data_IF_075457314297
#
_entry.id   IF_075457314297
#
_cell.length_a   1.000
_cell.length_b   1.000
_cell.length_c   1.000
_cell.angle_alpha   90.00
_cell.angle_beta   90.00
_cell.angle_gamma   90.00
#
_symmetry.space_group_name_H-M   'P 1'
#
loop_
_entity.id
_entity.type
_entity.pdbx_description
1 polymer ?
#
# COMPACT_ATOMS: atom_id res chain seq x y z
N UNK A 1 -5.67 18.81 -4.85
CA UNK A 1 -3.96 18.93 -4.03
C UNK A 1 -4.50 17.99 -3.07
N UNK A 2 -3.79 16.38 -3.19
CA UNK A 2 -4.31 15.13 -2.08
C UNK A 2 -3.06 15.38 -1.18
N UNK A 3 -3.77 16.07 -0.22
CA UNK A 3 -2.95 15.54 1.20
C UNK A 3 -2.75 14.23 1.57
N UNK A 4 -1.21 13.97 1.19
CA UNK A 4 -1.01 12.72 1.81
C UNK A 4 -0.76 12.55 3.12
N UNK A 5 -1.66 12.02 3.77
CA UNK A 5 -1.61 12.16 5.56
C UNK A 5 -0.63 10.57 6.07
N UNK A 6 0.47 10.87 6.13
CA UNK A 6 1.40 9.65 6.54
C UNK A 6 0.80 9.59 8.32
N UNK A 7 0.58 8.06 7.98
CA UNK A 7 0.59 7.37 9.77
C UNK A 7 1.62 6.94 10.49
N UNK A 8 2.36 7.10 9.88
CA UNK A 8 3.43 6.62 10.36
C UNK A 8 4.17 7.35 11.38
N UNK A 9 4.47 8.37 11.25
CA UNK A 9 4.88 9.77 12.21
C UNK A 9 4.65 9.56 13.38
N UNK A 10 3.10 9.69 13.63
CA UNK A 10 2.25 9.47 14.80
C UNK A 10 1.72 7.93 15.50
N UNK A 11 2.40 7.14 15.02
CA UNK A 11 2.61 5.93 15.50
C UNK A 11 3.61 5.42 16.71
N UNK A 12 3.55 4.85 17.77
CA UNK A 12 3.73 4.88 19.16
C UNK A 12 4.02 3.27 19.24
N UNK A 13 5.21 3.16 19.59
CA UNK A 13 5.46 1.54 20.12
C UNK A 13 4.83 1.53 21.61
N UNK A 14 3.93 0.76 22.40
CA UNK A 14 3.90 0.41 23.26
C UNK A 14 4.99 -0.52 24.49
N UNK A 15 5.30 0.69 25.44
CA UNK A 15 6.24 -0.09 25.93
C UNK A 15 5.45 -0.93 26.69
N UNK A 16 6.12 -2.38 26.95
CA UNK A 16 6.44 -3.53 27.88
C UNK A 16 6.63 -3.28 29.38
N UNK A 17 5.85 -2.16 29.85
CA UNK A 17 5.82 -2.14 31.10
C UNK A 17 5.17 -2.89 32.21
N UNK A 18 6.23 -4.05 32.70
CA UNK A 18 5.46 -5.46 33.69
C UNK A 18 4.79 -4.50 34.89
N UNK A 19 3.62 -4.72 35.15
CA UNK A 19 2.72 -4.17 36.08
C UNK A 19 2.08 -3.13 36.15
N UNK A 20 0.91 -2.76 34.82
CA UNK A 20 -0.82 -2.28 35.49
C UNK A 20 -0.86 -3.15 34.16
N UNK A 21 -2.38 -3.86 34.37
CA UNK A 21 -3.52 -4.47 33.39
C UNK A 21 -4.05 -3.10 32.99
N UNK A 22 -2.74 -2.32 31.68
CA UNK A 22 -4.39 -1.53 30.87
C UNK A 22 -4.49 -2.48 29.81
N UNK A 23 -5.63 -2.49 29.32
CA UNK A 23 -6.02 -3.58 28.57
C UNK A 23 -5.66 -2.96 26.86
N UNK A 24 -4.56 -2.29 26.08
CA UNK A 24 -4.07 -2.35 25.51
C UNK A 24 -3.57 -3.19 24.62
N UNK A 25 -4.25 -4.48 23.72
CA UNK A 25 -3.89 -5.71 23.04
C UNK A 25 -2.98 -5.30 22.07
N UNK A 26 -2.23 -4.25 21.98
CA UNK A 26 -1.79 -3.54 20.66
C UNK A 26 -0.28 -3.36 21.14
N UNK A 27 0.69 -4.21 19.72
CA UNK A 27 2.11 -3.81 19.78
C UNK A 27 2.49 -2.37 19.85
N UNK A 28 2.22 -1.64 18.53
CA UNK A 28 1.45 -0.39 18.47
C UNK A 28 0.46 0.55 18.94
N UNK A 29 0.39 1.54 19.11
CA UNK A 29 -0.50 2.45 19.36
C UNK A 29 -0.74 3.79 18.34
N UNK A 30 -2.05 3.86 17.51
CA UNK A 30 -1.53 5.14 16.90
C UNK A 30 -2.20 6.31 17.81
N UNK A 31 -1.01 7.37 17.63
CA UNK A 31 -1.97 8.41 18.09
C UNK A 31 -2.85 9.29 17.99
N UNK A 32 -3.87 9.20 19.51
CA UNK A 32 -5.48 9.54 19.10
C UNK A 32 -5.84 10.52 18.41
N UNK A 33 -5.27 11.63 18.56
CA UNK A 33 -5.32 12.77 18.57
C UNK A 33 -5.40 12.90 16.70
N UNK A 34 -3.85 12.29 16.34
CA UNK A 34 -3.69 12.13 14.69
C UNK A 34 -4.88 11.33 14.38
N UNK A 35 -5.22 10.15 14.98
CA UNK A 35 -6.32 9.60 14.17
C UNK A 35 -7.62 10.20 14.24
N UNK A 36 -8.31 10.25 15.01
CA UNK A 36 -9.03 11.64 15.19
C UNK A 36 -9.17 12.81 14.17
N UNK A 37 -7.95 13.27 13.73
CA UNK A 37 -7.67 14.07 12.54
C UNK A 37 -7.60 13.60 11.10
N UNK A 38 -7.31 12.43 11.11
CA UNK A 38 -7.80 11.59 10.08
C UNK A 38 -9.08 10.96 9.34
N UNK A 39 -9.82 10.45 11.17
CA UNK A 39 -11.02 10.54 10.29
C UNK A 39 -11.73 12.05 10.23
N UNK A 40 -11.49 13.20 10.96
CA UNK A 40 -12.20 14.17 10.04
C UNK A 40 -11.92 14.38 8.78
N UNK A 41 -11.31 14.32 8.36
CA UNK A 41 -10.44 14.36 6.77
C UNK A 41 -11.40 13.27 6.23
N UNK A 42 -11.46 11.92 6.63
CA UNK A 42 -12.55 11.21 5.43
C UNK A 42 -13.92 11.56 6.01
N UNK A 43 -14.29 12.28 7.07
CA UNK A 43 -15.78 12.64 7.17
C UNK A 43 -15.66 13.20 6.22
N UNK A 44 -15.31 14.74 6.16
CA UNK A 44 -15.06 15.87 5.16
C UNK A 44 -15.66 15.34 3.80
N UNK A 45 -14.38 14.57 3.32
CA UNK A 45 -14.43 13.68 2.16
C UNK A 45 -15.84 12.61 1.79
N UNK A 46 -16.26 12.29 2.76
CA UNK A 46 -17.75 11.67 2.39
C UNK A 46 -19.09 12.00 2.25
N UNK A 47 -18.77 13.32 3.08
CA UNK A 47 -19.94 14.62 3.40
C UNK A 47 -19.77 14.92 1.86
N UNK A 48 -18.87 15.23 0.84
CA UNK A 48 -18.67 15.42 -0.70
C UNK A 48 -19.08 15.14 -1.61
N UNK A 49 -19.60 13.11 -0.77
CA UNK A 49 -19.93 12.23 -1.63
C UNK A 49 -18.80 11.73 -2.65
N UNK A 50 -17.40 12.08 -2.07
CA UNK A 50 -16.17 11.33 -2.52
C UNK A 50 -15.67 9.64 -2.04
N UNK A 51 -15.21 9.13 -2.85
CA UNK A 51 -14.36 7.95 -2.65
C UNK A 51 -13.59 8.37 -2.14
N UNK A 52 -12.36 7.70 -0.71
CA UNK A 52 -11.47 7.78 0.08
C UNK A 52 -10.96 6.03 -0.21
N UNK A 53 -9.41 6.64 -0.18
CA UNK A 53 -8.37 5.76 -0.03
C UNK A 53 -7.35 5.74 0.94
N UNK A 54 -7.40 4.75 2.46
CA UNK A 54 -6.85 5.21 3.56
C UNK A 54 -5.43 3.72 3.11
N UNK A 55 -4.46 4.51 3.83
CA UNK A 55 -2.87 3.45 3.75
C UNK A 55 -2.14 3.63 4.75
N UNK A 56 -1.05 3.02 4.73
CA UNK A 56 0.27 2.81 5.52
C UNK A 56 0.91 3.14 4.02
N UNK A 57 1.20 4.85 4.38
CA UNK A 57 2.17 5.00 3.27
C UNK A 57 3.75 5.08 2.97
N UNK A 58 4.33 4.78 4.49
CA UNK A 58 5.40 5.16 4.55
C UNK A 58 6.21 4.14 5.47
N UNK A 59 7.12 3.34 4.95
CA UNK A 59 7.97 1.95 5.63
C UNK A 59 8.31 2.41 6.88
N UNK A 60 8.97 3.84 7.29
CA UNK A 60 10.33 4.31 7.99
C UNK A 60 11.39 3.02 8.17
N UNK A 61 11.83 2.58 7.09
CA UNK A 61 12.75 1.62 6.99
C UNK A 61 14.15 2.67 6.68
N UNK A 62 15.23 2.69 7.60
CA UNK A 62 16.39 3.65 7.76
C UNK A 62 17.87 2.25 6.64
N UNK A 63 17.76 2.60 5.57
CA UNK A 63 18.62 1.10 4.85
C UNK A 63 20.06 1.62 5.38
N UNK A 64 20.47 3.01 5.79
CA UNK A 64 21.78 3.09 6.10
C UNK A 64 22.50 2.44 7.45
N UNK A 65 20.83 2.64 8.35
CA UNK A 65 20.63 2.03 9.99
C UNK A 65 20.91 0.35 10.03
N UNK A 66 19.96 -0.09 8.76
CA UNK A 66 19.18 -0.84 8.54
C UNK A 66 18.39 -1.29 9.87
N UNK A 67 17.67 -0.08 10.26
CA UNK A 67 16.42 -0.21 11.41
C UNK A 67 15.19 0.37 10.88
N UNK A 68 14.08 0.15 11.58
CA UNK A 68 13.10 0.63 11.60
C UNK A 68 13.61 2.28 12.21
N UNK A 69 12.80 3.94 11.81
CA UNK A 69 13.19 5.13 12.60
C UNK A 69 12.58 4.91 13.59
N UNK A 70 12.66 5.39 14.22
CA UNK A 70 12.18 5.58 15.98
C UNK A 70 11.52 3.96 16.53
N UNK A 71 12.02 3.23 15.92
CA UNK A 71 11.59 1.54 16.09
C UNK A 71 10.29 1.10 15.94
N UNK A 72 10.06 1.30 15.24
CA UNK A 72 8.32 1.07 14.02
C UNK A 72 8.46 1.44 12.66
N UNK A 73 7.64 0.35 12.14
CA UNK A 73 7.93 0.48 10.62
C UNK A 73 7.68 -1.42 9.64
N UNK A 74 8.25 -1.09 8.58
CA UNK A 74 7.92 -2.91 8.31
C UNK A 74 8.79 -2.47 6.64
N UNK A 75 9.59 -3.56 6.61
CA UNK A 75 10.42 -4.00 5.73
C UNK A 75 10.48 -5.54 5.42
N UNK A 76 10.39 -5.87 3.59
CA UNK A 76 10.00 -6.57 3.49
C UNK A 76 11.10 -8.27 3.62
N UNK A 77 11.70 -8.34 4.28
CA UNK A 77 12.41 -8.89 4.42
C UNK A 77 12.18 -10.51 5.70
N UNK A 78 12.64 -11.42 5.64
CA UNK A 78 12.58 -12.63 6.58
C UNK A 78 13.16 -11.86 7.90
N UNK A 79 14.36 -11.04 7.76
CA UNK A 79 15.20 -10.42 9.14
C UNK A 79 13.76 -9.47 9.73
N UNK A 80 13.27 -8.92 8.79
CA UNK A 80 11.96 -7.70 9.61
C UNK A 80 10.97 -8.20 10.14
N UNK A 81 10.69 -9.44 9.62
CA UNK A 81 8.95 -9.55 9.19
C UNK A 81 8.18 -9.77 10.46
N UNK A 82 8.82 -10.56 11.45
CA UNK A 82 8.38 -10.32 12.93
C UNK A 82 7.91 -9.34 13.40
N UNK A 83 8.60 -8.44 13.25
CA UNK A 83 8.46 -7.26 13.42
C UNK A 83 7.80 -6.47 12.74
N UNK A 84 7.66 -5.67 11.77
CA UNK A 84 6.78 -5.70 10.67
C UNK A 84 5.48 -6.03 10.54
N UNK A 85 4.93 -7.22 10.71
CA UNK A 85 3.91 -7.90 10.71
C UNK A 85 3.08 -7.14 12.56
N UNK A 86 3.73 -7.18 13.24
CA UNK A 86 3.35 -6.91 14.84
C UNK A 86 2.82 -5.13 14.62
N UNK A 87 3.65 -4.18 14.14
CA UNK A 87 3.72 -2.90 13.49
C UNK A 87 2.37 -3.00 12.30
N UNK A 88 2.15 -3.92 11.04
CA UNK A 88 1.10 -3.58 10.46
C UNK A 88 0.02 -4.12 10.98
N UNK A 89 -0.02 -5.05 11.40
CA UNK A 89 -1.53 -5.62 12.45
C UNK A 89 -2.10 -4.86 13.49
N UNK A 90 -0.91 -3.97 14.38
CA UNK A 90 -1.42 -3.11 15.11
C UNK A 90 -1.82 -1.84 14.58
N UNK A 91 -1.81 -1.30 13.42
CA UNK A 91 -2.05 -0.42 12.54
C UNK A 91 -3.08 -0.51 12.18
N UNK A 92 -3.55 -1.56 11.40
CA UNK A 92 -4.57 -1.71 10.40
C UNK A 92 -5.95 -2.51 11.65
N UNK A 93 -5.56 -2.74 13.04
CA UNK A 93 -6.61 -3.28 13.51
C UNK A 93 -7.60 -2.05 14.03
N UNK A 94 -6.50 -0.84 14.60
CA UNK A 94 -6.58 0.07 14.73
C UNK A 94 -8.03 1.30 13.81
N UNK A 95 -7.52 0.82 12.73
CA UNK A 95 -7.36 1.86 11.71
C UNK A 95 -9.02 1.16 11.21
N UNK A 96 -9.30 0.08 11.50
CA UNK A 96 -10.05 -0.96 10.69
C UNK A 96 -11.19 -0.49 11.66
N UNK A 97 -11.26 -0.92 13.28
CA UNK A 97 -12.35 -0.51 14.50
C UNK A 97 -13.05 1.07 14.12
N UNK A 98 -11.80 2.05 13.73
CA UNK A 98 -11.93 3.34 13.73
C UNK A 98 -13.61 3.49 12.55
N UNK A 99 -13.24 2.78 11.16
CA UNK A 99 -13.81 3.31 10.35
C UNK A 99 -14.85 1.82 9.84
N UNK A 100 -14.96 0.89 11.30
CA UNK A 100 -16.03 -0.62 10.27
C UNK A 100 -17.03 -0.06 9.71
N UNK A 101 -17.87 1.61 10.31
CA UNK A 101 -18.99 1.95 10.08
C UNK A 101 -18.90 2.50 8.79
N UNK A 102 -18.52 2.82 8.20
CA UNK A 102 -18.07 3.50 6.99
C UNK A 102 -18.56 2.71 5.93
N UNK A 103 -19.39 3.20 4.81
CA UNK A 103 -19.54 3.27 3.41
C UNK A 103 -18.70 2.69 3.26
N UNK A 104 -19.39 1.84 1.60
CA UNK A 104 -18.19 1.32 0.75
C UNK A 104 -17.70 2.48 -0.24
N UNK A 105 -17.89 3.51 0.23
CA UNK A 105 -17.31 4.97 -0.71
C UNK A 105 -15.37 5.01 0.17
N UNK A 106 -15.37 4.25 1.48
CA UNK A 106 -14.23 4.33 1.98
C UNK A 106 -13.56 2.84 1.22
N UNK A 107 -12.37 2.98 0.91
CA UNK A 107 -11.11 1.82 0.52
C UNK A 107 -10.28 2.09 0.98
N UNK A 108 -9.96 0.78 1.46
CA UNK A 108 -8.65 0.31 2.30
C UNK A 108 -7.42 0.25 1.40
N UNK A 109 -6.32 0.76 1.46
CA UNK A 109 -4.89 -0.07 0.58
C UNK A 109 -3.74 -0.66 1.78
N UNK A 110 -3.51 -1.58 1.52
CA UNK A 110 -2.69 -2.51 2.27
C UNK A 110 -1.76 -1.43 2.74
N UNK A 111 -0.73 -1.27 1.82
CA UNK A 111 1.01 -0.60 1.77
C UNK A 111 0.34 0.39 0.22
N UNK A 112 1.36 1.57 0.59
CA UNK A 112 1.23 2.06 -0.64
C UNK A 112 2.36 1.53 -1.47
N UNK A 113 3.88 1.60 -1.65
CA UNK A 113 4.88 0.93 -2.03
C UNK A 113 5.82 0.29 -1.36
N UNK A 114 5.59 -0.81 -0.90
CA UNK A 114 6.09 -1.79 -0.03
C UNK A 114 7.50 -2.21 -0.80
N UNK A 115 9.02 -2.13 -0.43
CA UNK A 115 9.87 -2.54 -1.02
C UNK A 115 11.34 -2.50 -0.40
N UNK A 116 12.12 -2.87 -1.44
CA UNK A 116 13.39 -3.04 -0.90
C UNK A 116 14.37 -1.78 -0.57
N UNK A 117 13.81 -0.73 0.16
CA UNK A 117 14.53 0.66 0.55
C UNK A 117 15.72 0.51 0.37
N UNK A 118 16.64 1.30 -0.50
CA UNK A 118 18.02 0.95 -0.85
C UNK A 118 18.53 -0.10 -1.39
N UNK A 119 18.42 -0.81 -1.41
CA UNK A 119 18.96 -2.26 -2.37
C UNK A 119 18.84 -2.06 -4.23
N UNK A 120 19.75 -1.89 -4.27
CA UNK A 120 20.22 -1.90 -5.68
C UNK A 120 18.84 -2.60 -6.72
N UNK A 121 18.20 -4.07 -6.35
CA UNK A 121 16.58 -3.65 -7.20
C UNK A 121 15.43 -3.29 -5.98
N UNK A 122 15.63 -1.83 -5.25
CA UNK A 122 14.41 -0.98 -4.92
C UNK A 122 13.04 -1.31 -5.88
N UNK A 123 13.16 -0.75 -6.69
CA UNK A 123 12.33 -0.26 -7.79
C UNK A 123 12.21 -1.51 -8.80
N UNK A 124 12.99 -2.83 -8.92
CA UNK A 124 13.01 -3.74 -9.90
C UNK A 124 12.89 -5.32 -9.33
N UNK A 125 12.09 -6.27 -9.80
CA UNK A 125 12.01 -7.28 -9.42
C UNK A 125 13.03 -8.66 -10.48
N UNK A 126 13.58 -9.00 -10.33
CA UNK A 126 14.11 -10.42 -10.98
C UNK A 126 14.29 -11.54 -10.47
N UNK A 127 13.39 -12.85 -10.71
CA UNK A 127 12.93 -13.89 -10.30
C UNK A 127 14.21 -14.80 -9.97
N UNK A 128 15.27 -14.33 -10.55
CA UNK A 128 16.72 -14.75 -10.28
C UNK A 128 17.53 -14.04 -8.99
N UNK A 129 16.85 -13.33 -8.37
CA UNK A 129 17.57 -12.30 -7.21
C UNK A 129 16.79 -13.30 -6.17
N UNK A 130 17.55 -13.73 -4.94
CA UNK A 130 16.66 -14.54 -4.29
C UNK A 130 16.52 -13.36 -2.87
N UNK A 131 17.48 -12.04 -2.56
CA UNK A 131 16.38 -10.86 -2.21
C UNK A 131 15.03 -10.26 -2.61
N UNK A 132 14.80 -10.33 -3.87
CA UNK A 132 13.63 -9.98 -4.34
C UNK A 132 12.62 -10.90 -4.26
N UNK A 133 13.00 -12.38 -4.21
CA UNK A 133 12.00 -13.29 -3.93
C UNK A 133 11.58 -13.10 -2.76
N UNK A 134 12.51 -13.46 -1.83
CA UNK A 134 12.04 -12.99 -0.66
C UNK A 134 11.36 -12.32 -0.17
N UNK A 135 11.53 -10.74 -0.88
CA UNK A 135 10.49 -9.44 -0.47
C UNK A 135 9.49 -9.79 -1.30
N UNK A 136 8.92 -10.78 -2.03
CA UNK A 136 7.86 -10.68 -2.39
C UNK A 136 6.79 -11.69 -1.97
N UNK A 137 7.57 -12.85 -1.36
CA UNK A 137 6.95 -13.72 -0.33
C UNK A 137 6.84 -13.25 0.81
N UNK A 138 7.74 -11.88 1.80
CA UNK A 138 7.12 -11.65 2.56
C UNK A 138 6.20 -10.90 2.31
N UNK A 139 6.28 -9.89 0.83
CA UNK A 139 5.01 -8.91 1.18
C UNK A 139 3.67 -9.55 0.90
N UNK A 140 3.50 -10.76 0.35
CA UNK A 140 2.58 -11.51 0.58
C UNK A 140 1.72 -11.66 1.94
N UNK A 141 2.98 -12.25 2.49
CA UNK A 141 2.48 -12.76 3.67
C UNK A 141 2.20 -11.11 4.69
N UNK A 142 2.65 -9.84 4.75
CA UNK A 142 1.85 -8.74 5.10
C UNK A 142 0.78 -8.53 4.56
N UNK A 143 0.49 -8.41 3.34
CA UNK A 143 -0.59 -8.48 2.15
C UNK A 143 -1.75 -9.52 3.17
N UNK A 144 -1.77 -10.63 3.13
CA UNK A 144 -2.65 -11.44 3.86
C UNK A 144 -2.88 -10.91 5.40
N UNK A 145 -1.77 -11.11 6.22
CA UNK A 145 -1.82 -10.71 7.73
C UNK A 145 -2.59 -9.37 8.06
N UNK A 146 -2.65 -8.46 6.99
CA UNK A 146 -3.53 -6.80 7.20
C UNK A 146 -4.97 -7.48 6.35
N UNK A 147 -5.18 -7.98 5.71
CA UNK A 147 -6.27 -8.29 4.90
C UNK A 147 -7.25 -9.02 5.87
N UNK A 148 -6.26 -9.95 6.65
CA UNK A 148 -7.02 -10.65 7.41
C UNK A 148 -7.44 -9.78 9.40
N UNK A 149 -6.78 -9.07 9.28
CA UNK A 149 -7.09 -8.24 10.62
C UNK A 149 -8.50 -6.78 10.15
N UNK A 150 -7.91 -6.84 8.57
CA UNK A 150 -9.34 -5.95 8.55
C UNK A 150 -10.35 -6.73 8.59
N UNK A 151 -10.53 -7.61 8.15
CA UNK A 151 -11.64 -8.79 8.38
C UNK A 151 -12.24 -9.26 9.16
N UNK A 152 -11.43 -9.68 10.27
CA UNK A 152 -11.45 -9.88 11.80
C UNK A 152 -12.15 -8.37 12.57
N UNK A 153 -12.56 -7.52 11.77
CA UNK A 153 -12.45 -6.05 12.50
C UNK A 153 -14.47 -6.12 12.86
N UNK A 154 -15.09 -6.95 11.72
CA UNK A 154 -15.99 -6.96 11.18
C UNK A 154 -16.82 -5.53 10.57
N UNK A 155 -18.13 -5.43 11.20
CA UNK A 155 -18.96 -4.68 10.36
C UNK A 155 -18.78 -3.98 8.79
N UNK A 156 -19.05 -3.20 8.39
CA UNK A 156 -18.41 -2.64 6.76
C UNK A 156 -17.30 -3.93 6.35
N UNK A 157 -16.36 -3.71 7.17
CA UNK A 157 -14.87 -4.49 6.82
C UNK A 157 -14.74 -5.64 6.69
N UNK A 158 -16.32 -6.53 6.56
CA UNK A 158 -16.08 -7.73 6.36
C UNK A 158 -16.22 -7.85 4.78
N UNK A 159 -17.04 -7.10 3.84
CA UNK A 159 -16.89 -6.64 2.46
C UNK A 159 -16.06 -5.56 1.91
N UNK A 160 -15.83 -4.56 2.56
CA UNK A 160 -14.94 -3.56 2.33
C UNK A 160 -13.95 -3.74 1.36
N UNK A 161 -13.91 -3.34 0.16
CA UNK A 161 -12.56 -2.99 -1.27
C UNK A 161 -11.45 -3.19 -0.34
N UNK A 162 -10.52 -3.49 -0.04
CA UNK A 162 -9.49 -3.68 -0.17
C UNK A 162 -8.29 -3.52 -0.98
N UNK A 163 -7.45 -3.00 -1.21
CA UNK A 163 -6.75 -2.67 -2.85
C UNK A 163 -5.15 -3.43 -2.50
N UNK A 164 -4.77 -4.16 -3.12
CA UNK A 164 -3.62 -5.05 -2.38
C UNK A 164 -2.60 -4.88 -3.81
N UNK A 165 -1.39 -4.03 -2.82
CA UNK A 165 0.21 -3.38 -3.68
C UNK A 165 0.83 -5.04 -4.07
N UNK A 166 1.63 -4.85 -5.44
CA UNK A 166 2.45 -5.85 -5.24
C UNK A 166 3.80 -4.83 -4.93
N UNK A 167 5.43 -5.37 -4.79
CA UNK A 167 6.17 -4.63 -4.67
C UNK A 167 6.46 -3.58 -5.59
N UNK A 168 6.99 -2.47 -4.89
CA UNK A 168 6.56 -1.00 -5.24
C UNK A 168 5.46 -0.50 -5.98
N UNK A 169 4.41 -1.03 -5.58
CA UNK A 169 3.38 -0.92 -6.14
C UNK A 169 3.00 -0.99 -8.04
N UNK A 170 4.19 -1.67 -8.40
CA UNK A 170 4.30 -1.61 -10.09
C UNK A 170 3.87 -2.77 -10.63
N UNK A 171 3.53 -2.15 -11.93
CA UNK A 171 2.22 -3.23 -12.66
C UNK A 171 3.05 -4.45 -13.26
N UNK A 172 4.54 -3.61 -13.49
CA UNK A 172 4.93 -5.14 -13.72
C UNK A 172 5.51 -6.10 -12.52
N UNK A 173 5.41 -5.56 -11.40
CA UNK A 173 5.49 -6.79 -10.30
C UNK A 173 4.03 -7.62 -10.14
N UNK A 174 3.19 -6.66 -10.34
CA UNK A 174 1.68 -7.60 -10.03
C UNK A 174 1.79 -8.48 -10.91
N UNK A 175 2.11 -8.00 -12.49
CA UNK A 175 2.32 -9.18 -13.57
C UNK A 175 2.69 -10.22 -13.99
N UNK A 176 4.11 -9.89 -12.45
CA UNK A 176 4.94 -11.21 -12.52
C UNK A 176 3.99 -12.55 -11.79
N UNK A 177 4.56 -13.64 -12.61
CA UNK A 177 4.03 -15.10 -11.79
C UNK A 177 4.06 -15.22 -10.42
N UNK A 178 5.14 -14.59 -9.82
CA UNK A 178 5.31 -15.16 -8.16
C UNK A 178 4.58 -14.00 -7.67
N UNK A 179 3.78 -12.79 -7.84
CA UNK A 179 2.72 -12.22 -7.05
C UNK A 179 1.39 -12.88 -7.56
N UNK A 180 0.72 -13.00 -6.35
CA UNK A 180 -0.63 -13.89 -5.91
C UNK A 180 -1.08 -12.53 -4.81
N UNK A 181 -2.41 -12.27 -5.03
CA UNK A 181 -3.51 -12.60 -3.96
C UNK A 181 -3.69 -13.10 -3.12
N UNK A 182 -3.49 -12.40 -1.70
CA UNK A 182 -3.89 -13.76 -0.28
C UNK A 182 -5.45 -14.22 -0.68
N UNK A 183 -5.54 -14.70 -0.17
CA UNK A 183 -6.81 -15.68 0.37
C UNK A 183 -7.90 -14.41 1.20
N UNK A 184 -8.80 -14.09 0.24
CA UNK A 184 -10.30 -13.13 0.67
C UNK A 184 -11.46 -14.31 1.74
N UNK A 185 -11.96 -13.83 2.74
CA UNK A 185 -13.24 -14.12 2.91
C UNK A 185 -14.45 -13.64 2.41
N UNK A 186 -14.08 -12.75 1.94
CA UNK A 186 -15.29 -11.59 1.18
C UNK A 186 -15.70 -12.16 -0.33
N UNK A 187 -16.52 -12.48 -0.83
CA UNK A 187 -16.60 -12.40 -2.34
C UNK A 187 -16.18 -10.92 -3.10
N UNK A 188 -15.29 -10.86 -3.81
CA UNK A 188 -14.97 -9.71 -4.46
C UNK A 188 -14.71 -8.89 -4.28
N UNK A 189 -13.81 -8.54 -2.69
CA UNK A 189 -14.00 -7.37 -1.74
C UNK A 189 -12.04 -7.34 -2.12
N UNK A 190 -11.40 -7.59 -3.26
CA UNK A 190 -10.38 -7.67 -3.78
C UNK A 190 -10.19 -6.72 -4.56
N UNK A 191 -9.08 -5.60 -4.68
CA UNK A 191 -8.77 -4.80 -5.87
C UNK A 191 -6.89 -5.08 -5.62
N UNK A 192 -6.28 -5.18 -7.31
CA UNK A 192 -4.95 -5.01 -6.64
C UNK A 192 -4.36 -3.58 -7.30
N UNK A 193 -3.85 -2.75 -6.53
CA UNK A 193 -3.13 -1.32 -6.62
C UNK A 193 -1.64 -1.38 -7.37
N UNK A 194 -1.63 -0.66 -8.66
CA UNK A 194 -0.69 -0.18 -8.94
C UNK A 194 -0.61 1.53 -9.52
N UNK A 195 0.81 1.78 -9.35
CA UNK A 195 1.33 3.01 -9.49
C UNK A 195 1.88 3.52 -10.94
N UNK A 196 1.30 3.82 -11.86
CA UNK A 196 1.74 4.18 -13.52
C UNK A 196 2.40 5.34 -13.77
N UNK A 197 3.77 5.62 -13.25
CA UNK A 197 4.55 6.80 -13.85
C UNK A 197 5.43 5.97 -15.09
N UNK A 198 4.70 5.90 -16.31
CA UNK A 198 5.05 5.40 -17.29
C UNK A 198 3.92 5.57 -18.19
N UNK A 199 5.49 6.02 -19.19
CA UNK A 199 6.87 6.00 -19.25
C UNK A 199 7.47 6.34 -18.80
N UNK A 200 8.77 6.12 -17.33
CA UNK A 200 9.05 6.65 -16.76
C UNK A 200 9.98 7.91 -17.33
N UNK A 201 10.80 7.99 -18.66
CA UNK A 201 11.26 8.96 -18.44
C UNK A 201 10.08 10.03 -19.13
N UNK A 202 8.86 10.35 -19.22
CA UNK A 202 8.11 10.93 -19.85
C UNK A 202 7.41 11.45 -18.21
N UNK A 203 6.86 10.58 -17.46
CA UNK A 203 6.07 11.42 -16.48
C UNK A 203 7.05 11.90 -15.49
N UNK A 204 8.80 11.49 -15.47
CA UNK A 204 9.31 12.20 -14.44
C UNK A 204 10.01 12.98 -14.84
N UNK A 205 10.05 13.77 -16.05
CA UNK A 205 10.44 15.09 -16.75
C UNK A 205 12.22 14.39 -16.78
N UNK A 206 12.80 13.54 -16.67
CA UNK A 206 13.65 12.97 -17.38
C UNK A 206 14.88 13.33 -18.50
N UNK A 207 15.69 13.75 -18.69
CA UNK A 207 16.16 14.57 -19.60
C UNK A 207 16.04 13.30 -21.09
N UNK A 208 15.68 13.67 -22.11
CA UNK A 208 15.26 12.80 -23.44
C UNK A 208 13.37 12.63 -23.39
N UNK A 209 12.77 12.77 -22.33
CA UNK A 209 11.71 12.33 -21.72
C UNK A 209 10.54 13.07 -22.07
N UNK A 210 10.76 14.59 -23.24
CA UNK A 210 9.98 15.54 -23.48
C UNK A 210 8.73 15.18 -24.13
N UNK A 211 8.59 14.32 -25.28
CA UNK A 211 7.59 14.05 -26.09
C UNK A 211 6.69 12.70 -25.54
N UNK A 212 5.70 12.82 -25.51
CA UNK A 212 4.72 11.47 -25.31
C UNK A 212 4.53 11.01 -27.04
N UNK A 213 4.87 9.84 -27.06
CA UNK A 213 5.17 9.31 -28.64
C UNK A 213 3.92 8.14 -29.14
N UNK A 214 4.04 8.11 -29.91
CA UNK A 214 3.13 6.84 -30.17
C UNK A 214 3.58 4.95 -29.56
N UNK A 215 4.64 5.17 -29.52
CA UNK A 215 5.83 4.06 -28.95
C UNK A 215 5.22 4.33 -27.58
N UNK A 216 5.18 5.38 -26.99
CA UNK A 216 4.67 5.50 -25.06
C UNK A 216 2.98 4.95 -24.67
N UNK A 217 2.24 5.07 -26.06
CA UNK A 217 0.98 4.70 -26.16
C UNK A 217 0.67 3.31 -26.55
N UNK A 218 1.50 2.83 -27.65
CA UNK A 218 1.79 1.15 -27.31
C UNK A 218 1.93 0.57 -25.96
N UNK A 219 3.19 1.00 -25.27
CA UNK A 219 3.34 0.57 -24.32
C UNK A 219 2.38 0.70 -23.19
N UNK A 220 1.67 2.27 -22.80
CA UNK A 220 0.98 1.70 -21.97
C UNK A 220 -0.88 0.88 -22.17
N UNK A 221 -0.71 0.49 -23.46
CA UNK A 221 -1.99 -0.14 -24.13
C UNK A 221 -1.65 -1.72 -23.65
N UNK A 222 -0.14 -1.63 -24.06
CA UNK A 222 0.40 -3.62 -23.37
C UNK A 222 0.40 -3.55 -22.22
N UNK A 223 0.23 -2.45 -21.44
CA UNK A 223 0.52 -2.31 -19.83
C UNK A 223 -1.35 -2.74 -19.50
N UNK A 224 -2.06 -2.08 -19.95
CA UNK A 224 -3.53 -2.31 -19.74
C UNK A 224 -3.97 -3.50 -20.04
N UNK A 225 -3.55 -3.84 -21.70
CA UNK A 225 -4.07 -5.26 -22.08
C UNK A 225 -3.26 -6.46 -21.06
N UNK A 226 -2.40 -6.86 -20.34
CA UNK A 226 -1.75 -7.58 -19.73
C UNK A 226 -2.63 -7.41 -18.43
N UNK A 227 -2.95 -6.48 -17.55
CA UNK A 227 -3.91 -6.33 -16.41
C UNK A 227 -5.00 -6.87 -16.71
N UNK A 228 -5.72 -6.24 -17.64
CA UNK A 228 -7.02 -6.80 -18.36
C UNK A 228 -6.91 -9.13 -17.95
N UNK A 229 -6.24 -9.19 -18.88
CA UNK A 229 -5.82 -10.30 -19.05
C UNK A 229 -5.93 -11.03 -17.45
N UNK A 230 -4.83 -10.49 -17.01
CA UNK A 230 -4.49 -11.16 -15.47
C UNK A 230 -5.45 -10.85 -14.48
N UNK A 231 -6.13 -10.22 -14.55
CA UNK A 231 -6.97 -9.69 -13.47
C UNK A 231 -8.56 -9.26 -13.63
N UNK A 232 -8.58 -8.08 -14.39
CA UNK A 232 -9.85 -7.45 -14.67
C UNK A 232 -10.78 -8.26 -15.93
N UNK A 233 -10.75 -9.34 -16.22
CA UNK A 233 -11.09 -10.36 -17.04
C UNK A 233 -11.65 -11.47 -16.10
N UNK A 234 -11.03 -11.72 -14.88
CA UNK A 234 -11.11 -12.74 -14.17
C UNK A 234 -12.27 -12.14 -12.81
N UNK A 235 -12.94 -10.81 -12.95
CA UNK A 235 -13.59 -10.23 -11.93
C UNK A 235 -12.79 -9.59 -11.07
N UNK A 236 -11.02 -9.65 -10.43
CA UNK A 236 -10.40 -8.06 -9.73
C UNK A 236 -10.15 -7.17 -10.56
N UNK A 237 -10.86 -6.06 -10.06
CA UNK A 237 -10.17 -4.45 -10.50
C UNK A 237 -9.00 -3.89 -9.82
N UNK A 238 -8.75 -3.48 -10.84
CA UNK A 238 -7.27 -2.43 -11.15
C UNK A 238 -7.39 -0.95 -10.77
N UNK A 239 -6.98 -0.78 -9.72
CA UNK A 239 -7.19 0.55 -9.55
C UNK A 239 -5.34 1.45 -9.67
N UNK A 240 -5.86 2.37 -10.19
CA UNK A 240 -3.97 2.97 -10.34
C UNK A 240 -4.40 4.08 -9.26
N UNK A 241 -3.72 3.36 -8.26
CA UNK A 241 -4.10 4.62 -7.03
C UNK A 241 -2.60 6.24 -7.17
N UNK A 242 -1.82 5.60 -8.34
CA UNK A 242 -1.01 7.01 -8.23
C UNK A 242 -0.54 7.01 -9.61
N UNK A 243 -0.50 8.39 -10.29
CA UNK A 243 0.10 8.41 -11.89
C UNK A 243 0.10 9.97 -12.05
N UNK A 244 0.71 10.40 -12.75
CA UNK A 244 1.55 11.51 -13.33
C UNK A 244 2.29 11.77 -14.31
N UNK A 245 2.57 13.32 -15.16
CA UNK A 245 3.24 13.42 -15.41
C UNK A 245 4.25 15.42 -15.02
N UNK A 246 5.07 15.32 -15.35
CA UNK A 246 5.76 16.71 -15.07
C UNK A 246 5.50 17.34 -16.11
N UNK A 247 5.34 18.86 -15.77
CA UNK A 247 4.73 19.71 -16.45
C UNK A 247 6.14 19.87 -17.50
N UNK A 248 5.99 20.12 -18.82
CA UNK A 248 7.07 20.09 -19.61
C UNK A 248 7.20 21.55 -20.36
N UNK A 249 6.69 22.49 -20.03
CA UNK A 249 6.27 23.99 -20.56
C UNK A 249 6.19 23.84 -21.87
N UNK A 250 5.83 22.90 -22.28
CA UNK A 250 5.09 22.78 -24.04
C UNK A 250 3.89 22.72 -24.14
N UNK A 251 2.61 23.92 -23.03
CA UNK A 251 1.53 24.39 -23.47
C UNK A 251 1.26 24.65 -24.79
N UNK A 252 0.92 24.16 -26.07
CA UNK A 252 0.57 24.52 -26.88
C UNK A 252 -0.87 23.71 -27.17
#
# INVERSE_FOLDING_TARGET
TTEFISLSASIEKTATTSSESTNSSFAYTINKDWLARVKEIVDWACEEDMYVIINIHHDNYDSKKKNFGFGKGFYPTEECKDESLKFLTSVWRQVSETFKDYSDKLVFEVLNEPRLQGDKHEWNYYPSCASCKEAMNVLMEFNQACLDTIRASGGNNANRLVMIPSLAASPDHALHADFKLPVDSAENGLAVSVHMYTPYQFAMGVPGGEVFTESHKGNLTSYFNRLNEKFISKGIPVVIGEMGATNKDNLE
#
